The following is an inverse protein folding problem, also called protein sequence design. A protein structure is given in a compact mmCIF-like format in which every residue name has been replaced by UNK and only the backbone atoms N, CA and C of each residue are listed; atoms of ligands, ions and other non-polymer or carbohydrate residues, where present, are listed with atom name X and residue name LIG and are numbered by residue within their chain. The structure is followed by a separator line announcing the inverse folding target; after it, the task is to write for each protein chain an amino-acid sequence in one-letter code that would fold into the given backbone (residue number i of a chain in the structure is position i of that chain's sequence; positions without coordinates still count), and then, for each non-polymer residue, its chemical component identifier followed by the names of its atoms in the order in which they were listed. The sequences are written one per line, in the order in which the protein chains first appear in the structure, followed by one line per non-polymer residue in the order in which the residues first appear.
data_IF_288457292358
#
_entry.id   IF_288457292358
#
_cell.length_a   1.000
_cell.length_b   1.000
_cell.length_c   1.000
_cell.angle_alpha   90.00
_cell.angle_beta   90.00
_cell.angle_gamma   90.00
#
_symmetry.space_group_name_H-M   'P 1'
#
loop_
_entity.id
_entity.type
_entity.pdbx_description
1 polymer ?
#
# COMPACT_ATOMS: atom_id res chain seq x y z
N UNK A 1 -58.23 15.54 -11.37
CA UNK A 1 -57.26 16.08 -12.00
C UNK A 1 -56.25 16.99 -11.41
N UNK A 2 -54.62 16.63 -11.50
CA UNK A 2 -53.59 17.23 -10.68
C UNK A 2 -52.44 17.82 -11.65
N UNK A 3 -52.78 18.85 -11.93
CA UNK A 3 -51.95 19.39 -12.94
C UNK A 3 -50.75 19.71 -12.24
N UNK A 4 -49.33 19.84 -12.52
CA UNK A 4 -48.40 20.75 -11.56
C UNK A 4 -48.03 19.71 -10.94
N UNK A 5 -47.30 18.10 -11.08
CA UNK A 5 -46.26 17.65 -10.48
C UNK A 5 -45.44 17.52 -11.84
N UNK A 6 -44.27 18.85 -12.16
CA UNK A 6 -43.20 18.37 -12.67
C UNK A 6 -42.09 17.69 -12.29
N UNK A 7 -41.74 16.26 -11.98
CA UNK A 7 -40.66 15.47 -11.58
C UNK A 7 -39.74 16.06 -12.32
N UNK A 8 -38.52 16.95 -11.92
CA UNK A 8 -37.40 17.62 -12.81
C UNK A 8 -36.85 16.19 -12.84
N UNK A 9 -36.92 16.15 -14.27
CA UNK A 9 -35.80 14.58 -14.72
C UNK A 9 -34.67 14.93 -13.65
N UNK A 10 -34.24 13.87 -13.08
CA UNK A 10 -32.73 14.10 -12.39
C UNK A 10 -31.50 14.44 -13.51
N UNK A 11 -30.87 15.10 -13.67
CA UNK A 11 -29.46 15.54 -14.48
C UNK A 11 -29.33 13.94 -15.08
N UNK A 12 -29.36 13.92 -16.36
CA UNK A 12 -28.54 12.84 -16.92
C UNK A 12 -26.94 13.09 -16.08
N UNK A 13 -26.69 11.77 -15.73
CA UNK A 13 -25.19 11.03 -15.07
C UNK A 13 -24.20 11.46 -15.98
N UNK A 14 -23.06 12.35 -15.30
CA UNK A 14 -22.09 12.75 -16.62
C UNK A 14 -21.96 11.73 -16.77
N UNK A 15 -20.83 11.79 -17.97
CA UNK A 15 -20.76 10.41 -18.43
C UNK A 15 -19.41 10.43 -17.71
N UNK A 16 -18.79 9.07 -17.23
CA UNK A 16 -17.14 8.53 -16.22
C UNK A 16 -16.73 9.21 -17.28
N UNK A 17 -15.34 9.38 -16.63
CA UNK A 17 -14.13 10.83 -16.80
C UNK A 17 -13.44 9.52 -17.85
N UNK A 18 -12.80 9.79 -18.90
CA UNK A 18 -12.63 9.11 -19.86
C UNK A 18 -11.20 8.41 -19.54
N UNK A 19 -10.92 7.00 -18.95
CA UNK A 19 -9.61 7.11 -18.47
C UNK A 19 -8.49 6.93 -19.90
N UNK A 20 -7.74 8.43 -19.36
CA UNK A 20 -7.04 8.78 -19.94
C UNK A 20 -5.86 7.52 -20.88
N UNK A 21 -6.19 7.33 -21.94
CA UNK A 21 -5.36 7.15 -23.17
C UNK A 21 -4.10 8.10 -23.80
N UNK A 22 -3.41 8.42 -22.53
CA UNK A 22 -2.60 9.61 -22.54
C UNK A 22 -0.82 9.43 -22.89
N UNK A 23 -0.03 9.76 -23.56
CA UNK A 23 1.01 9.32 -23.67
C UNK A 23 2.25 8.48 -22.18
N UNK A 24 2.51 7.55 -22.46
CA UNK A 24 3.12 6.56 -21.86
C UNK A 24 3.52 7.38 -20.71
N UNK A 25 4.51 8.47 -20.57
CA UNK A 25 4.87 9.42 -19.77
C UNK A 25 4.01 10.55 -20.01
N UNK A 26 3.32 10.84 -18.89
CA UNK A 26 3.41 12.32 -18.85
C UNK A 26 3.08 13.06 -17.59
N UNK A 27 2.78 14.01 -17.11
CA UNK A 27 2.86 14.74 -16.09
C UNK A 27 2.55 14.04 -15.15
N UNK A 28 1.66 13.35 -14.55
CA UNK A 28 0.74 12.62 -13.87
C UNK A 28 2.00 11.68 -13.59
N UNK A 29 2.62 10.95 -14.36
CA UNK A 29 4.01 9.79 -14.22
C UNK A 29 5.40 10.59 -13.38
N UNK A 30 5.32 11.80 -13.94
CA UNK A 30 6.56 12.50 -13.65
C UNK A 30 6.38 13.20 -11.86
N UNK A 31 5.09 13.47 -11.95
CA UNK A 31 4.69 14.25 -10.36
C UNK A 31 4.96 13.07 -9.35
N UNK A 32 4.20 11.90 -10.24
CA UNK A 32 3.99 10.59 -8.97
C UNK A 32 5.68 10.23 -8.82
N UNK A 33 6.10 10.14 -9.53
CA UNK A 33 8.11 9.78 -9.56
C UNK A 33 8.34 10.70 -8.82
N UNK A 34 8.52 11.77 -8.73
CA UNK A 34 8.96 13.21 -7.92
C UNK A 34 8.38 12.82 -6.21
N UNK A 35 7.12 12.61 -6.11
CA UNK A 35 6.45 12.20 -5.48
C UNK A 35 6.95 11.31 -4.00
N UNK A 36 7.54 10.08 -4.85
CA UNK A 36 7.88 9.10 -4.15
C UNK A 36 9.43 9.43 -4.03
N UNK A 37 10.00 10.12 -4.63
CA UNK A 37 11.44 10.61 -4.56
C UNK A 37 11.58 11.83 -3.38
N UNK A 38 10.90 12.53 -3.23
CA UNK A 38 10.62 13.39 -2.39
C UNK A 38 10.00 13.12 -0.82
N UNK A 39 9.49 12.00 -0.78
CA UNK A 39 8.87 10.93 0.41
C UNK A 39 10.55 10.16 1.06
N UNK A 40 10.92 9.69 0.03
CA UNK A 40 12.50 9.03 0.04
C UNK A 40 13.54 10.10 1.00
N UNK A 41 13.72 11.32 0.16
CA UNK A 41 14.48 12.22 0.72
C UNK A 41 13.76 12.67 2.04
N UNK A 42 13.02 12.65 2.38
CA UNK A 42 12.09 12.87 3.45
C UNK A 42 12.71 12.04 4.70
N UNK A 43 12.40 10.98 4.43
CA UNK A 43 12.46 9.92 4.94
C UNK A 43 14.03 10.00 5.47
N UNK A 44 14.99 9.96 4.80
CA UNK A 44 16.63 10.31 4.39
C UNK A 44 16.84 11.72 5.74
N UNK A 45 16.63 12.41 5.10
CA UNK A 45 16.46 14.04 5.71
C UNK A 45 16.30 13.76 7.26
N UNK A 46 14.97 13.05 7.65
CA UNK A 46 14.69 12.74 8.69
C UNK A 46 15.97 11.80 9.64
N UNK A 47 16.17 11.02 8.76
CA UNK A 47 17.35 10.06 9.79
C UNK A 47 18.87 10.80 9.79
N UNK A 48 18.90 12.00 8.81
CA UNK A 48 19.88 12.70 9.52
C UNK A 48 20.04 13.57 11.00
N UNK A 49 18.57 14.07 10.98
CA UNK A 49 18.21 15.26 12.06
C UNK A 49 17.87 14.62 13.55
N UNK A 50 17.36 13.57 13.26
CA UNK A 50 16.77 12.48 14.60
C UNK A 50 17.89 11.14 15.01
N UNK A 51 18.47 10.99 14.13
CA UNK A 51 19.37 9.65 14.55
C UNK A 51 20.82 10.51 15.22
N UNK A 52 20.83 9.39 16.10
CA UNK A 52 22.55 9.59 16.69
C UNK A 52 23.86 9.73 15.58
N UNK A 53 24.68 10.80 15.57
CA UNK A 53 26.01 10.83 14.55
C UNK A 53 26.46 9.19 14.79
N UNK A 54 26.38 8.73 15.83
CA UNK A 54 27.18 7.30 15.85
C UNK A 54 25.93 6.07 15.83
N UNK A 55 25.07 6.40 15.36
CA UNK A 55 24.23 5.23 14.59
C UNK A 55 24.56 5.09 13.54
N UNK A 56 24.95 3.58 13.66
CA UNK A 56 25.16 2.21 12.42
C UNK A 56 24.35 2.63 11.35
N UNK A 57 25.17 2.67 9.82
CA UNK A 57 24.55 2.33 8.87
C UNK A 57 23.52 1.70 8.59
N UNK A 58 23.86 0.55 9.42
CA UNK A 58 22.38 -0.55 9.49
C UNK A 58 20.64 0.30 9.87
N UNK A 59 21.38 0.54 11.41
CA UNK A 59 20.20 0.95 11.78
C UNK A 59 19.28 2.90 11.22
N UNK A 60 20.41 3.65 10.24
CA UNK A 60 20.11 4.57 9.58
C UNK A 60 19.07 4.02 8.24
N UNK A 61 19.94 2.99 7.79
CA UNK A 61 18.96 1.82 6.62
C UNK A 61 17.79 1.55 7.11
N UNK A 62 17.45 0.84 7.99
CA UNK A 62 16.26 0.31 8.81
C UNK A 62 15.44 1.36 8.72
N UNK A 63 15.59 2.10 9.54
CA UNK A 63 14.86 3.79 9.81
C UNK A 63 14.39 4.50 8.63
N UNK A 64 15.25 4.48 7.78
CA UNK A 64 14.91 5.28 6.51
C UNK A 64 13.80 3.94 5.68
N UNK A 65 13.95 2.71 5.86
CA UNK A 65 13.05 1.96 5.39
C UNK A 65 11.60 2.27 5.87
N UNK A 66 11.88 2.18 7.44
CA UNK A 66 10.58 2.23 8.11
C UNK A 66 9.91 3.47 8.08
N UNK A 67 10.53 4.69 8.01
CA UNK A 67 9.97 6.08 7.60
C UNK A 67 9.55 6.40 6.28
N UNK A 68 9.91 5.54 5.25
CA UNK A 68 9.49 5.69 3.63
C UNK A 68 8.50 4.72 3.93
N UNK A 69 8.32 3.67 4.32
CA UNK A 69 7.17 2.80 4.37
C UNK A 69 6.16 3.49 5.24
N UNK A 70 6.06 3.72 6.04
CA UNK A 70 4.69 4.60 6.97
C UNK A 70 4.83 6.09 6.01
N UNK A 71 5.23 6.49 5.54
CA UNK A 71 5.35 7.57 4.01
C UNK A 71 3.95 7.40 3.41
N UNK A 72 4.73 6.06 2.83
CA UNK A 72 3.42 5.48 1.75
C UNK A 72 2.66 5.05 1.89
N UNK A 73 2.67 4.41 3.34
CA UNK A 73 0.94 4.01 3.70
C UNK A 73 -0.07 5.28 4.08
N UNK A 74 0.88 6.39 4.48
CA UNK A 74 -0.20 7.38 4.88
C UNK A 74 -0.21 8.40 3.76
N UNK A 75 0.35 8.41 2.98
CA UNK A 75 0.34 9.47 1.67
C UNK A 75 -0.43 9.01 0.52
N UNK A 76 0.15 7.98 0.02
CA UNK A 76 -0.47 6.85 -1.40
C UNK A 76 -1.43 6.00 -0.38
N UNK A 77 -1.52 5.15 0.07
CA UNK A 77 -2.21 4.03 0.15
C UNK A 77 -3.41 4.55 1.27
N UNK A 78 -3.55 5.58 2.12
CA UNK A 78 -4.20 6.70 2.65
C UNK A 78 -5.55 7.39 1.39
N UNK A 79 -4.43 7.38 0.44
CA UNK A 79 -5.00 8.74 -0.57
C UNK A 79 -6.05 7.63 -1.50
N UNK A 80 -5.72 6.28 -1.85
CA UNK A 80 -6.11 5.26 -2.38
C UNK A 80 -7.17 4.92 -1.57
N UNK A 81 -7.61 4.77 -0.20
CA UNK A 81 -8.88 4.35 0.89
C UNK A 81 -9.37 5.74 0.18
N UNK A 82 -8.93 6.71 0.35
CA UNK A 82 -9.80 8.20 0.14
C UNK A 82 -10.54 7.94 -0.61
N UNK A 83 -10.43 7.41 -2.22
CA UNK A 83 -11.32 7.13 -3.25
C UNK A 83 -11.83 5.99 -3.53
N UNK A 84 -11.59 5.35 -2.95
CA UNK A 84 -12.10 3.88 -2.30
C UNK A 84 -13.79 3.79 -1.69
N UNK A 85 -13.53 4.88 -0.35
CA UNK A 85 -14.76 5.73 0.46
C UNK A 85 -15.07 6.86 -0.21
N UNK A 86 -14.98 7.94 -0.46
CA UNK A 86 -15.32 9.09 -0.87
C UNK A 86 -15.13 9.68 -2.29
N UNK A 87 -14.75 8.68 -3.22
CA UNK A 87 -14.87 9.46 -4.83
C UNK A 87 -15.66 8.64 -5.25
N UNK A 88 -16.98 9.29 -5.51
CA UNK A 88 -18.07 8.41 -5.94
C UNK A 88 -18.98 8.81 -7.55
N UNK A 89 -19.35 8.04 -8.27
CA UNK A 89 -20.15 7.94 -9.19
C UNK A 89 -21.58 7.43 -9.08
N UNK A 90 -22.38 8.28 -9.65
CA UNK A 90 -23.92 8.06 -9.57
C UNK A 90 -24.30 6.62 -11.43
N UNK A 91 -24.74 5.23 -10.28
CA UNK A 91 -25.38 4.60 -11.92
C UNK A 91 -26.24 5.40 -12.10
N UNK A 92 -26.79 5.38 -14.04
CA UNK A 92 -28.08 5.54 -14.43
C UNK A 92 -29.05 4.87 -13.86
N UNK A 93 -30.17 5.37 -13.26
CA UNK A 93 -31.56 4.71 -12.55
C UNK A 93 -31.85 3.19 -13.04
N UNK A 94 -31.26 3.01 -14.42
CA UNK A 94 -31.78 2.14 -15.07
C UNK A 94 -30.67 1.08 -15.66
N UNK A 95 -29.69 0.59 -14.57
CA UNK A 95 -28.55 -0.14 -14.49
C UNK A 95 -28.98 -1.68 -15.38
N UNK A 96 -29.31 -1.63 -16.69
CA UNK A 96 -29.46 -2.83 -17.70
C UNK A 96 -28.10 -3.74 -17.40
N UNK A 97 -28.40 -5.28 -17.67
CA UNK A 97 -27.22 -6.11 -18.03
C UNK A 97 -26.63 -5.75 -19.04
N UNK A 98 -26.92 -4.79 -20.16
CA UNK A 98 -26.08 -4.38 -20.93
C UNK A 98 -24.95 -3.14 -20.66
N UNK A 99 -25.24 -2.14 -19.46
CA UNK A 99 -24.77 -1.27 -18.75
C UNK A 99 -23.36 -2.16 -18.13
N UNK A 100 -23.51 -3.12 -17.83
CA UNK A 100 -21.85 -4.12 -17.57
C UNK A 100 -21.03 -4.20 -18.91
N UNK A 101 -21.57 -3.47 -19.49
CA UNK A 101 -20.11 -3.85 -20.86
C UNK A 101 -19.88 -2.04 -21.32
N UNK A 102 -20.11 -1.10 -20.41
CA UNK A 102 -19.92 0.02 -20.89
C UNK A 102 -18.15 0.36 -20.84
N UNK A 103 -17.93 0.69 -21.49
CA UNK A 103 -16.03 0.99 -21.89
C UNK A 103 -15.14 1.58 -20.89
N UNK A 104 -16.06 2.28 -19.56
CA UNK A 104 -15.28 2.79 -19.14
C UNK A 104 -16.30 3.09 -17.62
N UNK A 105 -16.82 1.78 -17.05
CA UNK A 105 -17.48 1.17 -15.65
C UNK A 105 -16.58 -0.37 -16.11
N UNK A 106 -15.87 -0.52 -15.10
CA UNK A 106 -15.01 -1.61 -14.68
C UNK A 106 -15.90 -1.54 -13.34
N UNK A 107 -15.84 -2.89 -12.91
CA UNK A 107 -16.05 -3.54 -11.29
C UNK A 107 -15.36 -4.60 -11.37
N UNK A 108 -14.98 -4.14 -9.96
CA UNK A 108 -13.92 -5.22 -9.31
C UNK A 108 -14.52 -6.45 -8.13
N UNK A 109 -15.65 -6.12 -8.13
CA UNK A 109 -16.52 -6.67 -6.73
C UNK A 109 -17.56 -7.89 -7.32
N UNK A 110 -17.62 -8.69 -6.84
CA UNK A 110 -18.18 -9.77 -7.34
C UNK A 110 -19.61 -9.70 -8.10
N UNK A 111 -20.53 -10.42 -8.83
CA UNK A 111 -22.05 -9.86 -9.20
C UNK A 111 -22.57 -10.21 -7.80
N UNK A 112 -23.63 -9.19 -7.75
CA UNK A 112 -24.37 -8.71 -6.88
C UNK A 112 -24.15 -8.34 -5.26
N UNK A 113 -22.70 -8.14 -4.97
CA UNK A 113 -22.06 -7.90 -4.12
C UNK A 113 -22.01 -6.13 -4.51
N UNK A 114 -22.32 -5.44 -3.43
CA UNK A 114 -22.06 -3.90 -3.60
C UNK A 114 -21.29 -3.33 -2.72
N UNK A 115 -19.81 -2.41 -2.92
CA UNK A 115 -19.36 -1.79 -2.10
C UNK A 115 -20.20 -0.92 -1.03
N UNK A 116 -20.22 -0.80 0.13
CA UNK A 116 -21.00 -0.42 1.21
C UNK A 116 -22.44 -0.60 0.99
N UNK A 117 -22.93 -1.33 0.49
CA UNK A 117 -24.25 -1.65 0.46
C UNK A 117 -24.88 -1.05 -0.90
N UNK A 118 -24.34 -0.13 -1.41
CA UNK A 118 -24.76 0.97 -2.16
C UNK A 118 -24.85 0.23 -3.82
N UNK A 119 -26.18 0.08 -4.42
CA UNK A 119 -26.16 -0.66 -5.65
C UNK A 119 -26.39 0.80 -6.72
N UNK A 120 -26.57 2.01 -6.44
CA UNK A 120 -26.47 3.28 -7.04
C UNK A 120 -25.47 4.01 -7.27
N UNK A 121 -24.30 3.72 -6.89
CA UNK A 121 -23.06 4.06 -6.44
C UNK A 121 -21.99 3.24 -7.07
N UNK A 122 -20.64 3.68 -7.91
CA UNK A 122 -19.60 3.88 -7.94
C UNK A 122 -18.69 4.41 -7.07
N UNK A 123 -17.43 3.36 -6.65
CA UNK A 123 -16.44 4.36 -5.78
C UNK A 123 -15.06 3.95 -6.51
N UNK A 124 -14.18 5.23 -6.29
CA UNK A 124 -12.50 5.02 -6.79
C UNK A 124 -11.94 5.95 -7.33
N UNK A 125 -10.42 5.39 -7.53
CA UNK A 125 -9.71 6.56 -8.49
C UNK A 125 -10.31 7.27 -9.74
N UNK A 126 -10.75 6.55 -10.04
CA UNK A 126 -11.20 6.59 -11.63
C UNK A 126 -12.68 7.55 -12.34
N UNK A 127 -13.13 7.92 -11.44
CA UNK A 127 -14.43 8.69 -10.67
C UNK A 127 -13.57 10.18 -10.46
N UNK A 128 -12.90 10.39 -10.22
CA UNK A 128 -12.22 11.53 -9.65
C UNK A 128 -11.28 12.37 -10.17
N UNK A 129 -11.44 13.86 -10.38
CA UNK A 129 -10.07 14.58 -10.76
C UNK A 129 -9.15 15.24 -9.80
N UNK A 130 -9.39 14.80 -8.89
CA UNK A 130 -8.02 15.50 -7.81
C UNK A 130 -6.62 14.73 -7.87
N UNK A 131 -5.79 15.61 -7.69
CA UNK A 131 -4.50 15.20 -7.90
C UNK A 131 -4.12 13.65 -7.46
N UNK A 132 -4.78 13.33 -6.40
CA UNK A 132 -4.66 11.65 -5.89
C UNK A 132 -4.95 10.65 -6.57
N UNK A 133 -6.75 11.18 -7.23
CA UNK A 133 -7.39 10.91 -8.41
C UNK A 133 -6.38 10.36 -9.40
N UNK A 134 -5.72 10.98 -9.93
CA UNK A 134 -4.95 11.23 -11.22
C UNK A 134 -3.59 10.21 -10.78
N UNK A 135 -3.02 10.13 -9.64
CA UNK A 135 -1.29 9.11 -8.91
C UNK A 135 -2.59 8.17 -9.27
N UNK A 136 -3.91 7.89 -8.98
CA UNK A 136 -4.29 6.02 -9.23
C UNK A 136 -4.41 5.53 -10.37
N UNK A 137 -5.02 6.47 -10.81
CA UNK A 137 -5.69 6.06 -12.29
C UNK A 137 -4.02 6.20 -12.89
N UNK A 138 -3.24 6.40 -12.94
CA UNK A 138 -1.93 6.51 -13.32
C UNK A 138 -1.26 4.97 -13.22
N UNK A 139 -1.25 4.65 -11.44
CA UNK A 139 -0.86 3.43 -11.44
C UNK A 139 -2.23 2.05 -11.79
N UNK A 140 -3.20 2.58 -11.98
CA UNK A 140 -4.29 1.82 -12.29
C UNK A 140 -4.10 1.59 -13.90
N UNK A 141 -2.71 2.33 -14.96
CA UNK A 141 -2.61 1.74 -16.32
C UNK A 141 -1.87 0.46 -16.26
N UNK A 142 -1.10 -0.61 -15.04
CA UNK A 142 -0.42 -1.07 -14.73
C UNK A 142 -1.60 -2.10 -13.74
N UNK A 143 -1.99 -1.74 -13.21
CA UNK A 143 -2.91 -2.63 -12.46
C UNK A 143 -4.36 -1.90 -12.31
N UNK A 144 -5.44 -2.04 -13.12
CA UNK A 144 -6.72 -1.82 -13.10
C UNK A 144 -7.49 -1.77 -12.07
N UNK A 145 -7.22 -2.87 -10.78
CA UNK A 145 -8.17 -2.91 -9.36
C UNK A 145 -7.63 -1.46 -9.16
N UNK A 146 -6.70 -0.63 -8.53
CA UNK A 146 -6.19 0.92 -7.98
C UNK A 146 -7.51 1.84 -8.83
N UNK A 147 -7.67 1.53 -9.78
CA UNK A 147 -8.58 2.32 -10.32
C UNK A 147 -10.22 2.62 -9.52
N UNK A 148 -10.43 0.94 -9.08
CA UNK A 148 -11.45 1.37 -8.44
C UNK A 148 -11.52 0.39 -7.17
N UNK A 149 -12.79 -0.51 -6.46
CA UNK A 149 -13.20 -0.81 -5.38
C UNK A 149 -12.64 -2.12 -5.71
N UNK A 150 -11.22 -2.79 -5.80
CA UNK A 150 -11.14 -4.08 -5.42
C UNK A 150 -11.72 -4.60 -3.77
N UNK A 151 -12.58 -5.47 -3.64
CA UNK A 151 -12.77 -6.34 -2.26
C UNK A 151 -11.12 -6.60 -1.61
N UNK A 152 -10.14 -7.18 -2.39
CA UNK A 152 -8.93 -7.30 -1.77
C UNK A 152 -8.24 -6.61 -1.33
N UNK A 153 -7.82 -6.12 -2.39
CA UNK A 153 -6.93 -4.62 -2.48
C UNK A 153 -7.27 -3.86 -1.65
N UNK A 154 -8.40 -3.60 -1.37
CA UNK A 154 -8.55 -1.62 -0.58
C UNK A 154 -8.95 -2.50 1.13
N UNK A 155 -9.13 -4.45 1.02
CA UNK A 155 -9.37 -4.49 2.64
C UNK A 155 -7.57 -4.82 3.21
N UNK A 156 -6.76 -4.86 2.30
CA UNK A 156 -5.28 -4.94 2.70
C UNK A 156 -4.80 -3.74 2.70
N UNK A 157 -5.09 -2.45 2.11
CA UNK A 157 -5.12 -1.37 2.11
C UNK A 157 -5.55 -0.33 3.49
N UNK A 158 -6.47 -1.27 3.97
CA UNK A 158 -7.19 -0.50 5.29
C UNK A 158 -5.90 -1.25 6.45
N UNK A 159 -5.53 -2.07 6.58
CA UNK A 159 -4.91 -2.76 7.77
C UNK A 159 -3.26 -2.28 6.83
N UNK A 160 -2.94 -2.01 6.14
CA UNK A 160 -1.57 -1.03 5.85
C UNK A 160 -1.73 0.59 6.39
N UNK A 161 -2.62 1.14 5.94
CA UNK A 161 -2.70 2.41 6.94
C UNK A 161 -3.14 2.74 8.05
N UNK A 162 -3.90 1.87 8.77
CA UNK A 162 -4.29 1.94 10.27
C UNK A 162 -3.41 1.18 11.13
N UNK A 163 -2.79 0.41 10.33
CA UNK A 163 -2.13 -0.64 11.22
C UNK A 163 0.03 -0.51 11.27
N UNK A 164 -0.44 -0.96 9.80
CA UNK A 164 1.36 -0.73 9.61
C UNK A 164 2.21 0.56 9.32
N UNK A 165 1.75 0.96 9.05
CA UNK A 165 1.78 2.71 8.86
C UNK A 165 2.54 3.37 10.65
N UNK A 166 1.23 3.05 11.23
CA UNK A 166 1.57 3.32 12.71
C UNK A 166 2.81 2.62 12.99
N UNK A 167 2.27 1.28 13.09
CA UNK A 167 3.92 0.45 13.35
C UNK A 167 4.92 0.65 13.12
N UNK A 168 5.22 1.07 11.20
CA UNK A 168 6.80 1.61 10.96
C UNK A 168 6.85 2.79 11.80
N UNK A 169 5.93 3.98 12.07
CA UNK A 169 6.05 4.89 13.14
C UNK A 169 7.36 4.33 14.30
N UNK A 170 6.23 3.66 15.00
CA UNK A 170 6.81 2.99 16.40
C UNK A 170 8.05 2.62 16.41
N UNK A 171 8.16 2.10 15.20
CA UNK A 171 9.59 1.33 14.82
C UNK A 171 10.72 2.01 14.64
N UNK A 172 10.18 3.16 14.12
CA UNK A 172 11.16 4.43 13.89
C UNK A 172 11.33 5.33 14.92
N UNK A 173 10.31 5.44 15.54
CA UNK A 173 10.79 5.97 17.43
C UNK A 173 11.71 5.18 18.12
N UNK A 174 11.39 3.32 18.08
CA UNK A 174 12.67 2.78 19.32
C UNK A 174 13.50 2.55 18.44
N UNK A 175 14.15 2.83 16.85
CA UNK A 175 15.33 3.06 16.51
C UNK A 175 16.15 4.48 16.63
N UNK A 176 15.39 5.23 17.20
CA UNK A 176 15.83 6.88 17.96
C UNK A 176 17.05 6.60 19.15
N UNK A 177 16.42 5.03 19.67
CA UNK A 177 16.73 5.10 21.54
C UNK A 177 18.00 4.07 21.37
N UNK A 178 18.80 4.57 22.21
CA UNK A 178 20.23 3.55 22.31
C UNK A 178 20.12 2.35 21.55
N UNK A 179 21.23 2.46 20.98
CA UNK A 179 21.19 1.04 20.16
C UNK A 179 21.66 -0.49 21.44
N UNK A 180 22.50 -0.02 22.04
CA UNK A 180 22.74 -1.64 23.15
C UNK A 180 21.11 -1.90 24.03
N UNK A 181 20.37 -1.15 24.18
CA UNK A 181 19.24 -1.47 25.25
C UNK A 181 17.79 -2.08 24.11
N UNK A 182 17.82 -2.93 24.39
CA UNK A 182 16.61 -3.82 23.87
C UNK A 182 16.69 -3.87 22.92
N UNK A 183 17.29 -4.36 21.60
CA UNK A 183 18.00 -4.29 20.32
C UNK A 183 16.62 -5.50 19.95
N UNK A 184 16.26 -6.64 21.01
CA UNK A 184 15.64 -7.83 20.27
C UNK A 184 14.33 -7.42 20.02
N UNK A 185 14.00 -6.31 21.31
CA UNK A 185 12.73 -5.85 21.33
C UNK A 185 12.16 -4.89 19.88
N UNK A 186 13.54 -4.71 19.54
CA UNK A 186 13.00 -3.43 17.97
C UNK A 186 12.95 -4.57 17.01
N UNK A 187 13.94 -5.72 16.95
CA UNK A 187 13.16 -6.77 15.76
C UNK A 187 12.33 -7.12 15.92
N UNK A 188 11.61 -8.15 17.31
CA UNK A 188 10.03 -8.41 17.06
C UNK A 188 8.88 -7.69 16.47
N UNK A 189 9.37 -6.02 16.61
CA UNK A 189 7.99 -5.20 15.70
C UNK A 189 8.89 -5.63 14.39
N UNK A 190 9.59 -4.92 13.50
CA UNK A 190 10.29 -5.19 12.67
C UNK A 190 10.06 -6.42 11.70
N UNK A 191 9.77 -7.92 12.62
CA UNK A 191 9.66 -9.13 12.35
C UNK A 191 8.05 -9.35 12.13
N UNK A 192 7.27 -8.42 12.83
CA UNK A 192 5.61 -8.79 12.76
C UNK A 192 5.18 -7.69 11.22
N UNK A 193 6.56 -6.47 11.30
CA UNK A 193 5.85 -5.44 10.13
C UNK A 193 6.04 -6.22 8.78
N UNK A 194 7.52 -6.70 8.31
CA UNK A 194 8.05 -7.62 7.58
C UNK A 194 7.19 -8.69 7.36
N UNK A 195 6.80 -9.31 8.00
CA UNK A 195 5.67 -10.63 7.76
C UNK A 195 4.73 -10.09 6.78
N UNK A 196 3.97 -9.37 7.58
CA UNK A 196 2.50 -9.07 7.15
C UNK A 196 3.17 -7.78 5.70
N UNK A 197 4.12 -7.24 5.61
CA UNK A 197 4.37 -6.49 4.51
C UNK A 197 4.21 -7.56 3.57
N UNK A 198 4.95 -8.61 3.30
CA UNK A 198 5.27 -10.09 2.58
C UNK A 198 4.29 -10.90 2.45
N UNK A 199 3.17 -10.96 3.41
CA UNK A 199 1.89 -11.19 3.21
C UNK A 199 0.92 -10.77 2.52
N UNK A 200 0.89 -9.38 2.67
CA UNK A 200 -0.15 -8.28 2.23
C UNK A 200 0.52 -8.25 0.34
N UNK A 201 1.51 -8.24 0.13
CA UNK A 201 2.18 -8.52 -1.34
C UNK A 201 1.65 -9.33 -2.01
N UNK A 202 2.06 -10.65 -0.95
CA UNK A 202 1.12 -11.80 -1.55
C UNK A 202 -0.21 -11.96 -2.37
N UNK A 203 -0.85 -11.35 -1.24
CA UNK A 203 -2.45 -11.14 -1.16
C UNK A 203 -3.30 -10.52 -2.05
N UNK A 204 -1.92 -9.40 -2.82
CA UNK A 204 -2.30 -8.57 -3.53
C UNK A 204 -2.14 -9.21 -5.31
N UNK A 205 -0.98 -9.53 -4.93
CA UNK A 205 -0.67 -10.50 -6.61
C UNK A 205 -1.36 -12.50 -6.24
N UNK A 206 -1.42 -12.54 -5.51
CA UNK A 206 -1.65 -14.23 -5.50
C UNK A 206 -2.96 -14.56 -6.05
N UNK A 207 -4.20 -14.17 -6.12
CA UNK A 207 -5.45 -14.04 -6.47
C UNK A 207 -5.23 -14.05 -7.47
N UNK A 208 -4.51 -12.54 -8.41
CA UNK A 208 -4.88 -12.41 -9.98
C UNK A 208 -3.99 -13.24 -10.48
N UNK A 209 -2.50 -13.91 -10.11
CA UNK A 209 -2.08 -15.02 -10.83
C UNK A 209 -3.05 -16.42 -11.01
N UNK A 210 -3.63 -16.62 -9.79
CA UNK A 210 -4.35 -17.49 -9.93
C UNK A 210 -5.32 -17.56 -11.07
N UNK A 211 -5.60 -16.09 -11.59
CA UNK A 211 -6.99 -15.81 -12.52
C UNK A 211 -6.48 -15.79 -13.53
N UNK A 212 -4.84 -15.56 -13.70
CA UNK A 212 -4.51 -15.12 -15.30
C UNK A 212 -4.25 -14.04 -15.53
N UNK A 213 -4.09 -13.50 -14.60
CA UNK A 213 -3.59 -11.88 -14.26
C UNK A 213 -4.65 -10.46 -15.08
N UNK A 214 -6.00 -10.96 -15.46
CA UNK A 214 -6.58 -9.95 -16.73
C UNK A 214 -6.29 -8.45 -15.88
N UNK A 215 -6.34 -8.15 -14.86
CA UNK A 215 -6.20 -6.52 -14.55
C UNK A 215 -4.62 -6.08 -14.42
N UNK A 216 -3.66 -6.87 -14.73
CA UNK A 216 -2.05 -6.53 -14.60
C UNK A 216 -1.84 -6.47 -15.96
N UNK A 217 -1.60 -4.95 -16.78
CA UNK A 217 -0.56 -4.83 -18.10
C UNK A 217 0.71 -5.19 -18.09
N UNK A 218 1.22 -5.80 -18.64
CA UNK A 218 2.63 -6.48 -18.61
C UNK A 218 3.22 -5.51 -20.24
N UNK A 219 2.60 -5.47 -20.91
CA UNK A 219 2.79 -5.16 -22.27
C UNK A 219 4.26 -4.23 -22.54
N UNK A 220 3.70 -3.22 -21.71
CA UNK A 220 4.51 -1.93 -21.59
C UNK A 220 6.10 -2.16 -20.61
N UNK A 221 6.93 -1.51 -21.20
CA UNK A 221 8.17 -1.80 -20.42
C UNK A 221 8.05 -1.22 -18.82
N UNK A 222 7.57 0.06 -19.04
CA UNK A 222 7.35 0.70 -17.65
C UNK A 222 6.23 0.16 -16.61
N UNK A 223 5.50 -0.40 -16.58
CA UNK A 223 4.17 -0.80 -16.07
C UNK A 223 5.09 -2.49 -15.65
N UNK A 224 5.29 -3.42 -16.65
CA UNK A 224 5.99 -4.57 -16.10
C UNK A 224 7.04 -3.98 -14.88
N UNK A 225 7.74 -3.26 -15.56
CA UNK A 225 9.06 -3.39 -14.53
C UNK A 225 9.85 -2.67 -13.17
N UNK A 226 9.21 -1.12 -13.73
CA UNK A 226 9.19 -0.43 -13.12
C UNK A 226 7.47 -0.15 -12.10
N UNK A 227 6.28 -0.09 -12.80
CA UNK A 227 5.44 -0.13 -11.60
C UNK A 227 4.99 -1.82 -11.27
N UNK A 228 5.07 -2.49 -11.38
CA UNK A 228 4.80 -4.21 -11.03
C UNK A 228 6.10 -4.47 -10.59
N UNK A 229 7.03 -4.82 -11.12
CA UNK A 229 8.32 -5.31 -10.54
C UNK A 229 9.54 -4.10 -9.73
N UNK A 230 9.57 -3.41 -9.79
CA UNK A 230 10.34 -2.69 -8.68
C UNK A 230 10.21 -2.27 -7.45
N UNK A 231 8.69 -1.08 -7.67
CA UNK A 231 8.30 -0.92 -6.83
C UNK A 231 7.54 -1.62 -5.44
N UNK A 232 6.59 -3.03 -5.88
CA UNK A 232 6.40 -3.88 -5.38
C UNK A 232 7.67 -5.18 -4.71
N UNK A 233 9.05 -4.90 -5.24
CA UNK A 233 9.89 -5.65 -4.68
C UNK A 233 10.45 -5.22 -4.07
N UNK A 234 10.69 -4.02 -3.54
CA UNK A 234 11.33 -3.40 -2.33
C UNK A 234 10.72 -3.71 -1.41
N UNK A 235 9.31 -4.12 -1.30
CA UNK A 235 8.23 -4.62 0.20
C UNK A 235 8.65 -6.31 -0.10
N UNK A 236 9.27 -6.99 -1.15
CA UNK A 236 9.76 -8.12 -0.59
C UNK A 236 10.86 -7.94 -0.41
N UNK A 237 12.29 -7.46 -0.89
CA UNK A 237 13.48 -7.23 -0.74
C UNK A 237 13.86 -6.98 0.78
N UNK A 238 13.26 -5.78 1.30
CA UNK A 238 13.63 -5.15 2.32
C UNK A 238 13.29 -5.99 3.42
N UNK A 239 11.64 -6.23 3.68
CA UNK A 239 11.28 -7.47 4.39
C UNK A 239 11.93 -8.25 4.53
N UNK A 240 12.39 -8.89 3.63
CA UNK A 240 13.18 -10.29 3.83
C UNK A 240 14.30 -10.41 4.58
N UNK A 241 15.21 -9.12 3.77
CA UNK A 241 16.45 -8.62 4.53
C UNK A 241 16.32 -8.40 5.94
N UNK A 242 15.20 -7.69 6.50
CA UNK A 242 14.65 -7.68 7.43
C UNK A 242 14.65 -8.66 8.61
N UNK A 243 13.55 -9.78 7.94
CA UNK A 243 13.83 -10.71 8.88
C UNK A 243 14.91 -11.91 8.88
N UNK A 244 16.01 -11.46 7.76
CA UNK A 244 16.89 -12.32 8.03
C UNK A 244 17.86 -11.77 9.01
N UNK A 245 17.91 -10.40 9.42
CA UNK A 245 18.90 -9.95 10.25
C UNK A 245 17.74 -9.93 11.59
N UNK A 246 17.36 -10.14 12.06
CA UNK A 246 16.55 -10.34 13.12
C UNK A 246 16.64 -11.76 13.30
N UNK A 247 16.42 -13.02 12.16
CA UNK A 247 16.73 -14.32 12.88
C UNK A 247 18.62 -14.68 13.43
N UNK A 248 19.21 -13.75 12.41
CA UNK A 248 20.65 -13.99 13.15
C UNK A 248 20.62 -13.25 14.60
N UNK A 249 19.88 -11.84 14.65
CA UNK A 249 20.20 -11.26 16.08
C UNK A 249 19.48 -12.29 17.27
N UNK A 250 18.35 -13.21 16.81
CA UNK A 250 18.02 -13.93 18.10
C UNK A 250 18.72 -14.74 18.09
N UNK A 251 18.95 -15.55 17.21
CA UNK A 251 19.93 -16.75 17.10
C UNK A 251 21.27 -16.20 17.95
N UNK A 252 21.95 -15.64 17.87
CA UNK A 252 23.42 -15.04 18.85
C UNK A 252 22.82 -14.94 20.34
N UNK A 253 21.81 -14.12 20.51
CA UNK A 253 21.08 -14.07 21.94
C UNK A 253 20.61 -15.27 22.23
N UNK A 254 20.04 -16.34 21.75
CA UNK A 254 19.78 -16.99 22.58
C UNK A 254 20.99 -17.74 22.87
N UNK A 255 21.49 -18.63 22.32
CA UNK A 255 23.32 -18.94 21.88
C UNK A 255 24.48 -18.66 23.18
N UNK A 256 23.66 -16.79 23.39
CA UNK A 256 24.12 -16.28 24.52
C UNK A 256 23.85 -16.43 25.76
N UNK A 257 22.24 -16.46 25.70
CA UNK A 257 21.97 -17.08 27.27
C UNK A 257 22.00 -18.50 27.47
N UNK A 258 22.21 -19.78 26.36
CA UNK A 258 22.90 -20.78 26.66
C UNK A 258 23.65 -21.29 27.71
N UNK A 259 24.61 -20.44 26.89
CA UNK A 259 26.04 -20.26 27.41
C UNK A 259 25.64 -19.77 28.49
N UNK A 260 25.30 -18.74 29.40
CA UNK A 260 25.42 -17.97 30.68
C UNK A 260 24.99 -19.06 31.39
N UNK A 261 23.53 -19.77 31.18
CA UNK A 261 22.57 -20.95 31.92
C UNK A 261 24.16 -21.96 32.04
N UNK A 262 24.79 -22.25 31.03
CA UNK A 262 25.67 -23.46 31.63
C UNK A 262 26.69 -23.13 32.28
N UNK A 263 27.05 -22.20 32.29
CA UNK A 263 28.24 -21.22 33.17
C UNK A 263 27.67 -20.83 34.80
N UNK A 264 26.15 -20.80 35.12
CA UNK A 264 25.75 -20.85 35.98
C UNK A 264 25.68 -22.05 36.84
N UNK A 265 25.07 -22.92 35.88
CA UNK A 265 25.31 -24.22 36.30
C UNK A 265 26.38 -25.24 36.78
N UNK A 266 27.34 -25.38 35.82
CA UNK A 266 29.12 -25.59 35.89
C UNK A 266 29.60 -24.96 37.54
N UNK A 267 29.02 -23.63 37.63
CA UNK A 267 29.53 -22.83 39.15
C UNK A 267 28.47 -23.22 40.30
N UNK A 268 27.18 -24.10 39.95
CA UNK A 268 26.93 -24.65 41.71
C UNK A 268 26.97 -25.85 42.08
N UNK A 269 28.13 -26.56 41.15
CA UNK A 269 28.60 -27.92 41.64
C UNK A 269 30.13 -27.88 42.10
N UNK A 270 30.89 -26.69 42.24
CA UNK A 270 31.86 -26.27 42.95
C UNK A 270 31.54 -25.49 44.69
#
# INVERSE_FOLDING_TARGET
MSFFGSKRASPLPVPPPVPRSGPEIDATTVISLLGVLALLGGAYATSIKVLPQTATIKTRILFIWHLFDALIHFVFEGSFLWNCFFVTYSLPTSFSAASRNHPHITLFTPPDVYWLGREDLLYGANYGTSPFSRLWQEYAKADKRWGGVDLTVVSLEVLTVFVAGPLACWICYQLTKEERKGILKKYFWMVILATAEIYGGWMTFAPEWLTGSPNLDTSNWMYLWLYLIFFNGLWVVFPAWILWEAYQAMSSAMSQAEMVDLVNYLKKDD
#
